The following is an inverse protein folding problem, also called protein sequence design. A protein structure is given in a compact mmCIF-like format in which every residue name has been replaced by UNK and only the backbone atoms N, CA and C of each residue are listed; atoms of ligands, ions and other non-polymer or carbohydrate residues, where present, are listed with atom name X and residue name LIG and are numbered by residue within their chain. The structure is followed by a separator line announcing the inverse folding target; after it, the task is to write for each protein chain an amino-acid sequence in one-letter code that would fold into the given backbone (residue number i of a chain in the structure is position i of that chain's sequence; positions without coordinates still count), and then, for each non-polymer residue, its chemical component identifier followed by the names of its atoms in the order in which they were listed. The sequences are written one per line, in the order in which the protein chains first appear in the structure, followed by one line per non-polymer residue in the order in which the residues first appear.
data_IF_155139803291
#
_entry.id   IF_155139803291
#
_cell.length_a   1.000
_cell.length_b   1.000
_cell.length_c   1.000
_cell.angle_alpha   90.00
_cell.angle_beta   90.00
_cell.angle_gamma   90.00
#
_symmetry.space_group_name_H-M   'P 1'
#
loop_
_entity.id
_entity.type
_entity.pdbx_description
1 polymer ?
#
# COMPACT_ATOMS: atom_id res chain seq x y z
N UNK A 1 -0.77 40.01 20.33
CA UNK A 1 -1.42 39.29 19.09
C UNK A 1 -0.40 38.42 18.86
N UNK A 2 -1.17 36.55 19.08
CA UNK A 2 -0.64 35.63 18.48
C UNK A 2 -0.76 35.71 17.25
N UNK A 3 0.36 36.34 16.22
CA UNK A 3 0.45 35.87 14.46
C UNK A 3 0.27 34.84 14.17
N UNK A 4 -1.05 35.00 12.93
CA UNK A 4 -2.09 33.92 12.76
C UNK A 4 -0.63 32.92 11.78
N UNK A 5 -0.40 31.77 12.04
CA UNK A 5 0.31 31.15 11.64
C UNK A 5 -0.23 31.12 9.95
N UNK A 6 1.03 31.06 8.97
CA UNK A 6 1.11 31.14 7.77
C UNK A 6 0.28 30.27 6.97
N UNK A 7 -0.11 30.30 5.89
CA UNK A 7 -1.31 29.78 5.19
C UNK A 7 -0.70 28.55 4.87
N UNK A 8 -1.03 27.35 4.88
CA UNK A 8 -0.54 26.04 4.44
C UNK A 8 -0.15 26.19 2.21
N UNK A 9 1.01 25.64 2.11
CA UNK A 9 1.32 25.74 0.65
C UNK A 9 0.23 25.24 -0.30
N UNK A 10 -0.33 24.11 0.14
CA UNK A 10 -0.91 23.20 -0.44
C UNK A 10 -2.44 23.13 0.14
N UNK A 11 -2.84 24.36 0.53
CA UNK A 11 -4.08 24.21 1.31
C UNK A 11 -5.00 23.48 1.77
N UNK A 12 -6.16 23.26 1.15
CA UNK A 12 -6.85 22.14 1.74
C UNK A 12 -6.15 20.53 1.54
N UNK A 13 -5.52 20.44 0.38
CA UNK A 13 -5.08 19.68 0.23
C UNK A 13 -3.89 19.05 1.29
N UNK A 14 -3.08 19.82 1.85
CA UNK A 14 -2.26 19.67 2.46
C UNK A 14 -2.85 19.62 4.30
N UNK A 15 -3.47 20.10 4.12
CA UNK A 15 -4.21 19.96 5.43
C UNK A 15 -5.18 18.66 6.23
N UNK A 16 -6.26 18.10 4.58
CA UNK A 16 -6.22 16.71 4.52
C UNK A 16 -5.55 15.90 4.60
N UNK A 17 -4.15 15.91 4.45
CA UNK A 17 -3.14 14.82 4.22
C UNK A 17 -2.21 14.98 5.38
N UNK A 18 -2.17 16.17 6.12
CA UNK A 18 -1.81 16.05 7.28
C UNK A 18 -2.66 15.34 8.46
N UNK A 19 -4.03 15.31 8.12
CA UNK A 19 -5.00 15.21 9.20
C UNK A 19 -5.09 13.65 8.64
N UNK A 20 -4.79 12.82 7.64
CA UNK A 20 -4.85 11.54 7.44
C UNK A 20 -3.25 10.90 7.93
N UNK A 21 -2.04 11.79 7.62
CA UNK A 21 -1.29 11.00 8.73
C UNK A 21 -1.50 10.85 9.66
N UNK A 22 -1.81 11.80 10.40
CA UNK A 22 -1.88 12.36 11.99
C UNK A 22 -2.79 10.95 12.51
N UNK A 23 -3.90 10.37 11.45
CA UNK A 23 -4.84 9.46 12.05
C UNK A 23 -3.95 7.77 11.56
N UNK A 24 -3.31 7.92 10.72
CA UNK A 24 -2.26 6.64 10.43
C UNK A 24 -1.40 6.47 11.80
N UNK A 25 -0.80 7.47 12.16
CA UNK A 25 0.31 7.40 12.81
C UNK A 25 0.57 7.39 14.65
N UNK A 26 -0.58 8.09 14.85
CA UNK A 26 -1.04 8.61 16.30
C UNK A 26 -2.53 7.31 16.71
N UNK A 27 -2.34 6.68 17.17
CA UNK A 27 -3.48 5.63 18.18
C UNK A 27 -4.53 7.08 18.89
N UNK A 28 -3.60 7.49 19.62
CA UNK A 28 -4.38 8.82 20.15
C UNK A 28 -5.48 10.05 19.80
N UNK A 29 -5.12 10.09 18.69
CA UNK A 29 -5.74 11.19 17.80
C UNK A 29 -7.02 10.95 17.92
N UNK A 30 -8.20 11.62 18.57
CA UNK A 30 -9.71 11.09 18.67
C UNK A 30 -9.95 11.46 17.18
N UNK A 31 -11.24 11.41 17.31
CA UNK A 31 -12.51 11.89 15.86
C UNK A 31 -11.70 11.09 14.65
N UNK A 32 -10.65 9.73 14.77
CA UNK A 32 -10.40 9.17 13.41
C UNK A 32 -11.68 8.46 13.37
N UNK A 33 -12.88 8.78 12.29
CA UNK A 33 -14.41 8.25 11.80
C UNK A 33 -14.15 6.85 10.52
N UNK A 34 -12.84 6.52 10.48
CA UNK A 34 -12.37 5.61 9.64
C UNK A 34 -12.06 4.14 10.52
N UNK A 35 -13.01 3.46 9.91
CA UNK A 35 -13.42 2.08 10.64
C UNK A 35 -11.82 0.99 10.46
N UNK A 36 -11.69 -0.13 11.16
CA UNK A 36 -10.84 -1.15 10.30
C UNK A 36 -12.09 -1.63 9.59
N UNK A 37 -11.51 -1.88 8.02
CA UNK A 37 -12.27 -2.50 7.06
C UNK A 37 -12.24 -4.53 7.02
N UNK A 38 -13.58 -4.87 7.21
CA UNK A 38 -13.78 -6.13 7.78
C UNK A 38 -13.90 -6.62 6.68
N UNK A 39 -14.26 -6.32 5.36
CA UNK A 39 -14.99 -6.55 4.03
C UNK A 39 -13.58 -7.70 3.69
N UNK A 40 -14.25 -8.92 2.81
CA UNK A 40 -13.61 -10.08 2.75
C UNK A 40 -13.87 -10.24 1.21
N UNK A 41 -13.02 -11.17 0.44
CA UNK A 41 -13.08 -11.51 -0.95
C UNK A 41 -14.42 -12.20 -1.35
N UNK A 42 -15.20 -12.54 -0.29
CA UNK A 42 -16.06 -13.69 -0.33
C UNK A 42 -17.21 -12.00 -0.55
N UNK A 43 -16.96 -11.45 0.33
CA UNK A 43 -18.50 -10.26 0.17
C UNK A 43 -18.31 -9.15 -1.64
N UNK A 44 -16.71 -9.51 -1.53
CA UNK A 44 -16.37 -9.21 -2.98
C UNK A 44 -17.31 -9.78 -3.70
N UNK A 45 -17.40 -11.42 -4.15
CA UNK A 45 -18.02 -12.04 -5.25
C UNK A 45 -19.25 -12.21 -4.88
N UNK A 46 -20.45 -11.67 -3.90
CA UNK A 46 -21.37 -11.57 -3.25
C UNK A 46 -22.04 -10.35 -4.20
N UNK A 47 -21.12 -8.67 -3.95
CA UNK A 47 -21.62 -8.20 -4.65
C UNK A 47 -21.25 -7.62 -6.22
N UNK A 48 -20.05 -8.31 -6.85
CA UNK A 48 -20.13 -8.00 -7.63
C UNK A 48 -18.82 -8.97 -8.51
N UNK A 49 -19.36 -9.32 -10.18
CA UNK A 49 -18.09 -10.34 -10.43
C UNK A 49 -17.09 -10.31 -10.05
N UNK A 50 -16.10 -10.34 -10.22
CA UNK A 50 -14.46 -10.99 -9.75
C UNK A 50 -13.89 -11.73 -11.03
N UNK A 51 -13.16 -11.18 -11.57
CA UNK A 51 -12.16 -12.34 -12.87
C UNK A 51 -10.65 -12.10 -11.76
N UNK A 52 -10.35 -12.98 -11.85
CA UNK A 52 -9.13 -13.40 -11.37
C UNK A 52 -8.29 -13.66 -12.35
N UNK A 53 -7.22 -13.67 -13.08
CA UNK A 53 -6.80 -14.07 -14.28
C UNK A 53 -4.92 -14.22 -13.64
N UNK A 54 -4.48 -14.94 -13.77
CA UNK A 54 -2.69 -15.61 -13.55
C UNK A 54 -1.99 -15.42 -14.86
N UNK A 55 -2.15 -15.00 -16.07
CA UNK A 55 -2.01 -15.13 -16.99
C UNK A 55 -0.90 -13.52 -17.40
N UNK A 56 0.01 -14.08 -18.01
CA UNK A 56 1.48 -12.80 -18.35
C UNK A 56 0.34 -11.38 -18.21
N UNK A 57 1.10 -10.24 -18.16
CA UNK A 57 0.46 -9.23 -18.19
C UNK A 57 0.29 -8.95 -19.83
N UNK A 58 -0.62 -8.09 -20.51
CA UNK A 58 -0.49 -7.95 -21.91
C UNK A 58 0.29 -6.29 -22.33
N UNK A 59 0.71 -5.92 -23.32
CA UNK A 59 0.92 -4.54 -23.76
C UNK A 59 0.55 -3.24 -22.95
N UNK A 60 -1.03 -3.85 -22.38
CA UNK A 60 -1.69 -2.64 -21.91
C UNK A 60 -1.25 -2.47 -20.86
N UNK A 61 -0.55 -3.54 -20.08
CA UNK A 61 0.26 -3.56 -18.99
C UNK A 61 1.66 -3.28 -18.60
N UNK A 62 2.27 -2.62 -19.59
CA UNK A 62 3.58 -2.65 -19.82
C UNK A 62 3.82 -1.63 -18.64
N UNK A 63 3.57 -1.13 -17.95
CA UNK A 63 4.21 -0.39 -16.70
C UNK A 63 4.19 -0.78 -15.46
N UNK A 64 3.29 -2.16 -15.35
CA UNK A 64 2.91 -2.91 -14.51
C UNK A 64 4.27 -3.84 -14.38
N UNK A 65 4.56 -4.18 -15.06
CA UNK A 65 5.83 -5.08 -15.94
C UNK A 65 7.22 -4.54 -15.57
N UNK A 66 6.87 -3.43 -16.31
CA UNK A 66 8.75 -2.60 -16.02
C UNK A 66 8.82 -2.34 -14.69
N UNK A 67 7.66 -1.87 -13.18
CA UNK A 67 7.67 -1.75 -12.27
C UNK A 67 7.92 -3.11 -11.51
N UNK A 68 7.11 -4.28 -11.88
CA UNK A 68 7.60 -5.19 -11.64
C UNK A 68 8.96 -5.59 -12.08
N UNK A 69 9.46 -5.65 -12.82
CA UNK A 69 11.16 -6.05 -12.62
C UNK A 69 11.92 -5.10 -12.02
N UNK A 70 11.42 -3.29 -12.37
CA UNK A 70 12.46 -2.89 -11.19
C UNK A 70 12.60 -2.86 -9.76
N UNK A 71 11.41 -3.40 -9.25
CA UNK A 71 11.59 -3.72 -8.14
C UNK A 71 11.67 -5.08 -7.67
N UNK A 72 11.83 -6.08 -8.19
CA UNK A 72 12.40 -7.31 -8.42
C UNK A 72 11.25 -8.01 -7.87
N UNK A 73 10.50 -7.64 -7.99
CA UNK A 73 9.52 -8.22 -7.00
C UNK A 73 9.16 -9.79 -7.23
N UNK A 74 9.38 -10.40 -6.62
CA UNK A 74 9.11 -12.24 -6.42
C UNK A 74 7.39 -12.42 -6.37
N UNK A 75 7.34 -13.60 -6.88
CA UNK A 75 5.93 -14.32 -6.92
C UNK A 75 4.91 -14.43 -8.17
N UNK A 76 4.09 -14.86 -8.42
CA UNK A 76 3.10 -14.73 -8.96
C UNK A 76 2.46 -13.14 -8.99
N UNK A 77 2.09 -12.68 -10.30
CA UNK A 77 1.49 -11.76 -10.48
C UNK A 77 0.04 -11.98 -10.51
N UNK A 78 -1.12 -11.37 -10.27
CA UNK A 78 -2.03 -11.97 -10.21
C UNK A 78 -3.07 -10.62 -10.57
N UNK A 79 -3.89 -10.45 -11.68
CA UNK A 79 -4.64 -9.69 -12.34
C UNK A 79 -6.26 -9.78 -11.86
N UNK A 80 -6.62 -8.95 -11.01
CA UNK A 80 -7.94 -8.79 -10.63
C UNK A 80 -9.13 -7.73 -10.97
N UNK A 81 -9.98 -7.98 -11.92
CA UNK A 81 -11.30 -7.03 -12.16
C UNK A 81 -12.46 -7.13 -11.44
N UNK A 82 -12.90 -6.51 -10.86
CA UNK A 82 -14.18 -6.27 -10.52
C UNK A 82 -14.84 -5.02 -10.91
N UNK A 83 -16.34 -5.71 -11.53
CA UNK A 83 -16.96 -4.73 -12.74
C UNK A 83 -18.72 -5.30 -12.19
N UNK A 84 -19.08 -3.88 -12.39
CA UNK A 84 -21.15 -4.48 -12.01
C UNK A 84 -21.63 -5.10 -13.08
N UNK A 85 -21.99 -6.06 -13.36
CA UNK A 85 -22.14 -6.59 -14.52
C UNK A 85 -23.36 -5.55 -15.59
N UNK A 86 -22.84 -5.83 -16.75
CA UNK A 86 -23.79 -5.29 -17.76
C UNK A 86 -23.96 -3.93 -18.68
N UNK A 87 -23.83 -2.93 -17.50
CA UNK A 87 -23.98 -1.34 -17.79
C UNK A 87 -25.57 -1.81 -17.09
N UNK A 88 -25.76 -2.93 -16.44
CA UNK A 88 -27.18 -2.57 -15.53
C UNK A 88 -26.18 -2.05 -13.94
N UNK A 89 -27.66 -1.04 -13.45
CA UNK A 89 -27.28 -0.36 -12.40
C UNK A 89 -26.30 -1.07 -11.14
N UNK A 90 -25.59 -0.72 -10.61
CA UNK A 90 -24.47 -0.88 -9.77
C UNK A 90 -25.43 -1.35 -8.60
N UNK A 91 -25.62 -2.46 -7.45
CA UNK A 91 -26.63 -2.35 -6.22
C UNK A 91 -26.67 -0.80 -5.87
N UNK A 92 -27.92 -0.58 -6.02
CA UNK A 92 -28.23 0.82 -5.36
C UNK A 92 -28.22 1.84 -5.82
N UNK A 93 -27.09 2.00 -7.14
CA UNK A 93 -26.89 3.09 -8.12
C UNK A 93 -28.12 3.08 -9.40
N UNK A 94 -28.06 3.83 -10.11
CA UNK A 94 -28.98 4.45 -11.08
C UNK A 94 -28.40 4.28 -12.38
N UNK A 95 -29.56 3.58 -13.24
CA UNK A 95 -29.37 3.45 -14.37
C UNK A 95 -28.15 3.83 -15.41
N UNK A 96 -27.46 3.28 -15.77
CA UNK A 96 -25.83 4.01 -16.69
C UNK A 96 -24.58 3.76 -15.50
N UNK A 97 -25.14 4.03 -13.61
CA UNK A 97 -24.02 3.72 -13.06
C UNK A 97 -23.08 2.22 -13.12
N UNK A 98 -21.75 2.27 -13.63
CA UNK A 98 -20.78 0.98 -12.87
C UNK A 98 -20.11 1.34 -12.58
N UNK A 99 -19.16 0.60 -11.82
CA UNK A 99 -18.25 0.34 -10.89
C UNK A 99 -17.09 -0.79 -11.80
N UNK A 100 -16.04 -0.09 -11.64
CA UNK A 100 -15.14 -0.78 -12.45
C UNK A 100 -13.19 -0.57 -11.46
N UNK A 101 -12.86 -1.52 -11.57
CA UNK A 101 -11.90 -2.27 -10.57
C UNK A 101 -10.62 -2.74 -11.55
N UNK A 102 -9.46 -2.43 -11.73
CA UNK A 102 -8.53 -3.11 -12.35
C UNK A 102 -7.40 -3.34 -11.19
N UNK A 103 -6.89 -3.82 -10.87
CA UNK A 103 -5.43 -4.37 -10.29
C UNK A 103 -4.64 -5.49 -10.37
N UNK A 104 -3.57 -4.79 -9.73
CA UNK A 104 -2.75 -6.79 -9.93
C UNK A 104 -2.12 -6.56 -8.55
N UNK A 105 -1.69 -7.77 -7.79
CA UNK A 105 -1.65 -8.15 -6.80
C UNK A 105 0.06 -8.96 -7.00
N UNK A 106 0.73 -8.89 -6.03
CA UNK A 106 2.05 -9.43 -6.01
C UNK A 106 2.40 -9.23 -4.43
N UNK A 107 3.43 -10.37 -4.17
CA UNK A 107 3.65 -10.28 -2.70
C UNK A 107 4.69 -8.64 -2.15
N UNK A 108 3.89 -8.01 -1.37
CA UNK A 108 4.24 -7.17 -0.98
C UNK A 108 4.18 -5.94 -1.59
N UNK A 109 3.04 -6.13 -3.37
CA UNK A 109 2.92 -5.27 -3.66
C UNK A 109 1.55 -4.91 -4.66
N UNK A 110 0.68 -3.84 -4.53
CA UNK A 110 -0.71 -3.85 -4.89
C UNK A 110 -0.60 -2.52 -6.17
N UNK A 111 -1.02 -2.85 -7.46
CA UNK A 111 -1.08 -2.17 -8.55
C UNK A 111 -2.76 -2.05 -8.68
N UNK A 112 -2.83 -0.69 -8.54
CA UNK A 112 -4.53 0.00 -8.79
C UNK A 112 -4.28 0.99 -10.26
N UNK A 113 -5.04 0.06 -11.12
CA UNK A 113 -5.32 0.75 -12.48
C UNK A 113 -5.91 1.69 -12.57
N UNK A 114 -7.37 0.47 -12.54
CA UNK A 114 -8.68 1.45 -12.71
C UNK A 114 -9.30 1.47 -11.43
N UNK A 115 -9.97 2.71 -10.76
CA UNK A 115 -10.75 2.91 -9.27
C UNK A 115 -11.75 3.90 -9.78
N UNK A 116 -13.53 3.09 -10.53
CA UNK A 116 -14.26 3.40 -10.43
C UNK A 116 -15.30 2.91 -9.75
N UNK A 117 -16.00 4.17 -8.90
CA UNK A 117 -16.81 3.37 -8.38
C UNK A 117 -18.49 4.76 -7.86
N UNK A 118 -19.46 3.66 -8.36
CA UNK A 118 -20.63 4.10 -8.48
C UNK A 118 -21.49 4.16 -7.35
N UNK A 119 -21.55 2.72 -6.72
CA UNK A 119 -21.92 2.65 -5.62
C UNK A 119 -21.27 1.53 -4.51
N UNK A 120 -21.50 1.02 -3.89
CA UNK A 120 -20.55 -0.14 -3.17
C UNK A 120 -19.80 -0.27 -2.03
N UNK A 121 -19.24 -1.39 -2.32
CA UNK A 121 -17.54 -0.60 -1.12
C UNK A 121 -16.55 0.34 -1.93
N UNK A 122 -15.99 0.78 -1.23
CA UNK A 122 -15.12 1.86 -1.39
C UNK A 122 -13.44 0.96 -2.09
N UNK A 123 -12.79 1.90 -2.84
CA UNK A 123 -11.55 1.13 -3.23
C UNK A 123 -10.85 1.05 -2.38
N UNK A 124 -10.64 1.58 -1.05
CA UNK A 124 -9.90 0.86 -0.22
C UNK A 124 -9.76 -0.18 0.42
N UNK A 125 -11.43 -0.47 0.21
CA UNK A 125 -11.52 -2.21 1.17
C UNK A 125 -11.48 -2.97 0.06
N UNK A 126 -11.81 -2.55 -1.60
CA UNK A 126 -11.72 -3.63 -2.31
C UNK A 126 -10.56 -4.12 -2.40
N UNK A 127 -9.18 -2.84 -2.42
CA UNK A 127 -8.03 -3.22 -2.36
C UNK A 127 -7.32 -4.06 -1.47
N UNK A 128 -8.04 -4.02 -0.16
CA UNK A 128 -7.56 -4.08 1.17
C UNK A 128 -8.27 -6.25 0.74
N UNK A 129 -9.09 -6.38 0.80
CA UNK A 129 -9.90 -7.45 0.01
C UNK A 129 -9.55 -8.70 -0.61
N UNK A 130 -8.83 -7.92 -1.92
CA UNK A 130 -7.80 -8.55 -3.13
C UNK A 130 -6.52 -8.78 -2.76
N UNK A 131 -5.87 -7.89 -1.74
CA UNK A 131 -4.82 -8.26 -1.39
C UNK A 131 -4.82 -9.23 -0.68
N UNK A 132 -5.61 -9.15 0.40
CA UNK A 132 -5.72 -10.03 1.55
C UNK A 132 -6.20 -11.48 1.33
N UNK A 133 -6.70 -11.48 0.35
CA UNK A 133 -6.90 -12.87 -0.65
C UNK A 133 -5.66 -13.91 -0.85
N UNK A 134 -4.84 -12.89 -1.46
CA UNK A 134 -3.65 -13.34 -1.88
C UNK A 134 -2.12 -13.76 -0.94
N UNK A 135 -2.16 -12.50 0.14
CA UNK A 135 -1.17 -12.50 0.96
C UNK A 135 -1.43 -11.80 2.31
N UNK A 136 -0.58 -12.12 3.39
CA UNK A 136 -0.90 -11.41 4.72
C UNK A 136 -0.67 -9.33 4.62
N UNK A 137 -1.50 -9.01 5.07
CA UNK A 137 -1.77 -7.77 4.96
C UNK A 137 -0.64 -7.12 5.36
N UNK A 138 0.44 -7.66 6.43
CA UNK A 138 1.50 -7.08 6.33
C UNK A 138 2.76 -7.48 5.97
N UNK A 139 2.49 -7.97 4.91
CA UNK A 139 3.19 -8.18 3.59
C UNK A 139 3.21 -7.03 2.64
N UNK A 140 2.06 -5.92 2.63
CA UNK A 140 2.26 -4.98 2.00
C UNK A 140 3.09 -3.99 2.08
N UNK A 141 4.00 -3.52 1.51
CA UNK A 141 4.94 -2.65 1.25
C UNK A 141 5.01 -1.43 0.59
N UNK A 142 3.97 -1.24 -1.19
CA UNK A 142 3.68 -0.34 -1.75
C UNK A 142 2.61 -0.74 -2.56
N UNK A 143 2.24 0.48 -2.76
CA UNK A 143 1.18 0.33 -3.37
C UNK A 143 1.38 1.74 -4.79
N UNK A 144 1.01 1.61 -5.93
CA UNK A 144 1.11 1.51 -6.85
C UNK A 144 -0.39 2.62 -7.73
N UNK A 145 -0.44 3.59 -8.09
CA UNK A 145 -1.81 4.07 -8.62
C UNK A 145 -1.16 4.15 -9.90
N UNK A 146 -1.57 3.62 -11.03
CA UNK A 146 -1.27 3.43 -12.50
C UNK A 146 -2.04 4.12 -13.44
N UNK A 147 -1.11 4.97 -14.39
CA UNK A 147 -2.11 6.01 -15.34
C UNK A 147 -3.19 7.03 -14.64
N UNK A 148 -2.59 7.75 -13.53
CA UNK A 148 -3.43 8.97 -12.64
C UNK A 148 -4.25 9.65 -13.75
N UNK A 149 -5.63 9.15 -14.14
CA UNK A 149 -6.28 10.08 -15.21
C UNK A 149 -7.23 11.01 -13.84
N UNK A 150 -7.17 10.92 -12.63
CA UNK A 150 -8.11 11.56 -11.79
C UNK A 150 -7.92 12.98 -11.79
N UNK A 151 -8.86 14.23 -11.81
CA UNK A 151 -8.45 15.55 -12.16
C UNK A 151 -8.19 16.11 -10.95
N UNK A 152 -8.58 15.41 -9.89
CA UNK A 152 -8.13 16.57 -8.56
C UNK A 152 -6.62 16.33 -8.34
N UNK A 153 -5.86 14.45 -8.19
CA UNK A 153 -4.91 14.53 -8.46
C UNK A 153 -4.03 15.04 -9.55
N UNK A 154 -4.73 14.49 -10.53
CA UNK A 154 -3.64 15.17 -11.72
C UNK A 154 -3.21 16.58 -11.72
N UNK A 155 -4.54 17.36 -11.54
CA UNK A 155 -4.30 18.50 -11.01
C UNK A 155 -3.28 19.23 -10.25
N UNK A 156 -3.91 19.15 -9.28
CA UNK A 156 -2.67 18.82 -8.26
C UNK A 156 -1.09 18.87 -8.56
N UNK A 157 -0.77 17.51 -9.09
CA UNK A 157 0.47 17.25 -9.16
C UNK A 157 0.92 18.51 -10.45
N UNK A 158 0.46 18.27 -11.61
CA UNK A 158 0.90 19.53 -12.51
C UNK A 158 1.18 21.07 -12.18
N UNK A 159 0.19 21.57 -11.28
CA UNK A 159 -0.08 22.83 -10.92
C UNK A 159 0.48 23.10 -10.08
N UNK A 160 0.50 22.20 -8.64
CA UNK A 160 0.80 23.02 -7.29
C UNK A 160 2.48 22.10 -7.49
N UNK A 161 2.52 20.38 -7.52
CA UNK A 161 3.54 20.46 -7.59
C UNK A 161 4.74 20.45 -8.86
N UNK A 162 4.56 20.86 -9.96
CA UNK A 162 5.01 20.79 -10.73
C UNK A 162 5.35 22.41 -11.04
N UNK A 163 6.07 23.34 -10.67
CA UNK A 163 5.92 24.54 -10.26
C UNK A 163 7.66 25.37 -10.54
N UNK A 164 7.71 26.19 -10.87
CA UNK A 164 9.36 26.68 -11.06
C UNK A 164 9.45 27.42 -9.61
N UNK A 165 8.33 27.09 -8.38
CA UNK A 165 8.35 27.91 -7.30
C UNK A 165 8.81 26.68 -6.34
N UNK A 166 8.36 25.35 -6.64
CA UNK A 166 9.18 24.33 -5.77
C UNK A 166 10.71 23.88 -6.95
N UNK A 167 10.97 24.15 -7.88
CA UNK A 167 12.39 24.06 -8.79
C UNK A 167 12.34 22.80 -9.80
N UNK A 168 10.36 22.85 -9.94
CA UNK A 168 10.02 21.77 -10.53
C UNK A 168 9.29 22.36 -11.93
N UNK A 169 9.47 21.13 -13.15
CA UNK A 169 9.20 21.66 -14.55
C UNK A 169 8.56 20.47 -14.72
N UNK A 170 7.04 20.68 -15.44
CA UNK A 170 6.57 19.68 -16.08
C UNK A 170 6.57 19.87 -18.01
N UNK A 171 6.40 18.97 -18.55
CA UNK A 171 6.66 17.36 -18.57
C UNK A 171 7.63 17.10 -17.24
N UNK A 172 7.60 15.80 -16.25
CA UNK A 172 8.72 15.64 -15.79
C UNK A 172 9.89 15.15 -16.47
N UNK A 173 11.44 15.58 -15.71
CA UNK A 173 11.83 14.90 -16.79
C UNK A 173 13.02 13.33 -15.59
N UNK A 174 12.06 13.20 -14.92
CA UNK A 174 11.90 11.97 -14.08
C UNK A 174 11.22 11.79 -12.58
N UNK A 175 11.63 10.75 -12.33
CA UNK A 175 10.57 10.57 -10.92
C UNK A 175 10.90 11.20 -10.09
N UNK A 176 10.04 11.88 -9.19
CA UNK A 176 9.79 12.99 -8.29
C UNK A 176 9.61 12.09 -6.62
N UNK A 177 10.65 12.23 -5.54
CA UNK A 177 10.12 11.24 -4.34
C UNK A 177 9.84 12.56 -3.18
N UNK A 178 8.56 12.62 -2.30
CA UNK A 178 8.63 13.04 -1.48
C UNK A 178 8.13 12.66 0.28
N UNK A 179 9.35 12.67 0.80
CA UNK A 179 9.58 12.01 2.02
C UNK A 179 8.43 12.21 3.32
N UNK A 180 8.35 11.41 4.21
CA UNK A 180 7.17 12.04 4.94
C UNK A 180 7.78 13.21 5.68
N UNK A 181 6.48 14.39 6.09
CA UNK A 181 6.74 15.54 6.73
C UNK A 181 7.34 16.74 6.23
N UNK A 182 7.06 16.66 4.67
CA UNK A 182 7.12 17.71 3.95
C UNK A 182 5.71 18.33 3.18
N UNK A 183 5.55 19.49 2.58
CA UNK A 183 4.51 19.76 2.40
C UNK A 183 4.01 19.34 1.14
N UNK A 184 4.58 18.77 0.26
CA UNK A 184 4.53 18.27 -0.79
C UNK A 184 3.58 16.94 -0.41
N UNK A 185 4.40 15.78 0.33
CA UNK A 185 3.95 14.93 0.54
C UNK A 185 2.68 14.68 1.23
N UNK A 186 2.58 15.52 2.07
CA UNK A 186 1.29 15.85 2.82
C UNK A 186 0.07 16.87 2.03
N UNK A 187 0.34 17.73 0.45
CA UNK A 187 -0.57 17.70 -0.47
C UNK A 187 -0.83 16.68 -0.85
N UNK A 188 0.12 15.94 -2.03
CA UNK A 188 -0.46 14.32 -2.43
C UNK A 188 -1.27 13.51 -1.47
N UNK A 189 -0.71 13.25 -0.33
CA UNK A 189 -1.62 12.17 0.71
C UNK A 189 -3.00 12.77 0.64
N UNK A 190 -3.44 14.35 0.50
CA UNK A 190 -4.89 14.92 1.21
C UNK A 190 -5.38 14.78 -0.62
N UNK A 191 -4.87 13.79 -1.88
CA UNK A 191 -5.61 13.83 -2.84
C UNK A 191 -6.49 12.57 -2.85
N UNK A 192 -7.39 12.87 -3.88
CA UNK A 192 -8.50 11.90 -3.90
C UNK A 192 -8.04 10.32 -4.14
N UNK A 193 -6.81 10.17 -4.85
CA UNK A 193 -5.24 9.05 -4.96
C UNK A 193 -4.85 8.81 -3.43
N UNK A 194 -4.23 9.62 -3.16
CA UNK A 194 -3.62 9.78 -2.02
C UNK A 194 -4.40 8.99 -0.68
N UNK A 195 -5.78 10.14 -0.54
CA UNK A 195 -6.52 9.48 0.53
C UNK A 195 -7.26 8.21 0.06
N UNK A 196 -7.49 7.49 -1.02
CA UNK A 196 -7.47 5.69 -1.13
C UNK A 196 -6.79 5.15 -0.23
N UNK A 197 -5.45 5.43 -0.78
CA UNK A 197 -3.96 5.00 0.10
C UNK A 197 -4.31 4.78 1.26
N UNK A 198 -4.13 6.42 2.49
CA UNK A 198 -4.06 6.68 3.41
C UNK A 198 -5.50 5.47 3.75
N UNK A 199 -6.57 5.68 3.06
CA UNK A 199 -7.78 4.58 4.05
C UNK A 199 -7.67 3.14 3.68
N UNK A 200 -6.81 2.57 2.90
CA UNK A 200 -6.38 1.52 3.02
C UNK A 200 -5.53 1.16 4.12
N UNK A 201 -4.39 1.89 4.49
CA UNK A 201 -4.00 1.90 5.63
C UNK A 201 -4.85 2.18 6.94
N UNK A 202 -5.83 2.84 7.29
CA UNK A 202 -6.61 3.04 8.52
C UNK A 202 -7.23 2.12 8.51
N UNK A 203 -7.66 1.19 7.38
CA UNK A 203 -8.57 0.12 7.45
C UNK A 203 -7.77 -1.83 7.73
N UNK A 204 -6.56 -1.49 7.26
CA UNK A 204 -6.11 -2.62 7.10
C UNK A 204 -5.33 -2.80 8.20
N UNK A 205 -4.56 -1.82 8.63
CA UNK A 205 -3.58 -1.78 9.89
C UNK A 205 -4.64 -1.14 11.30
N UNK A 206 -3.46 -1.18 12.42
CA UNK A 206 -3.88 -1.12 13.94
C UNK A 206 -2.77 0.17 13.86
N UNK A 207 -3.72 1.36 14.00
CA UNK A 207 -3.50 2.74 13.64
C UNK A 207 -2.00 3.05 15.18
N UNK A 208 -0.92 3.85 13.77
CA UNK A 208 0.51 3.39 14.87
C UNK A 208 1.25 2.34 14.98
N UNK A 209 0.95 1.54 13.68
CA UNK A 209 1.82 0.67 13.48
C UNK A 209 2.35 0.85 12.22
N UNK A 210 1.69 1.44 11.18
CA UNK A 210 2.51 1.11 9.96
C UNK A 210 2.25 2.82 9.42
N UNK A 211 2.87 3.39 8.29
CA UNK A 211 3.40 4.65 7.93
C UNK A 211 3.48 4.21 6.31
N UNK A 212 2.75 5.34 5.41
CA UNK A 212 3.77 6.23 4.53
C UNK A 212 4.63 6.70 4.38
N UNK A 213 6.00 6.43 4.58
CA UNK A 213 6.98 6.76 4.35
C UNK A 213 7.83 7.80 3.23
N UNK A 214 7.05 7.59 2.24
CA UNK A 214 7.46 7.98 0.90
C UNK A 214 6.39 8.05 0.04
N UNK A 215 6.49 9.34 -0.82
CA UNK A 215 5.10 9.13 -2.11
C UNK A 215 6.23 9.59 -3.01
N UNK A 216 6.15 8.72 -4.20
CA UNK A 216 6.94 9.26 -5.65
C UNK A 216 5.92 9.33 -6.63
N UNK A 217 6.65 10.08 -7.62
CA UNK A 217 5.47 10.32 -9.09
C UNK A 217 6.66 10.09 -9.73
N UNK A 218 6.18 9.56 -11.16
CA UNK A 218 7.19 8.80 -11.77
C UNK A 218 6.01 9.34 -13.26
N UNK A 219 6.73 9.72 -14.31
CA UNK A 219 6.16 9.96 -15.62
C UNK A 219 7.01 9.92 -16.51
N UNK A 220 6.29 8.60 -17.50
CA UNK A 220 7.14 7.65 -18.49
C UNK A 220 7.18 8.50 -19.81
N UNK A 221 7.52 8.25 -20.81
CA UNK A 221 7.66 8.90 -22.23
C UNK A 221 6.41 9.23 -22.25
N UNK A 222 5.51 8.42 -22.34
CA UNK A 222 4.16 8.91 -23.44
C UNK A 222 3.57 9.26 -22.47
N UNK A 223 4.20 10.00 -21.05
CA UNK A 223 3.29 11.10 -19.93
C UNK A 223 2.23 10.26 -19.55
N UNK A 224 2.17 9.45 -19.12
CA UNK A 224 1.58 8.04 -18.34
C UNK A 224 2.13 9.03 -16.96
N UNK A 225 2.13 8.58 -15.89
CA UNK A 225 1.75 9.32 -14.27
C UNK A 225 1.51 8.24 -13.66
N UNK A 226 2.52 7.94 -12.66
CA UNK A 226 2.39 7.29 -11.94
C UNK A 226 2.62 7.31 -10.25
N UNK A 227 1.79 6.88 -9.06
CA UNK A 227 2.52 7.38 -8.07
C UNK A 227 2.56 5.98 -7.58
N UNK A 228 3.79 6.17 -6.36
CA UNK A 228 4.28 4.86 -5.63
C UNK A 228 4.19 5.60 -4.25
N UNK A 229 3.66 4.56 -3.35
CA UNK A 229 3.56 4.46 -2.06
C UNK A 229 4.23 3.82 -0.80
N UNK A 230 5.16 4.38 -0.49
CA UNK A 230 6.36 3.28 0.42
C UNK A 230 5.97 2.88 2.04
N UNK A 231 5.14 2.15 2.50
CA UNK A 231 4.92 1.75 3.94
C UNK A 231 5.69 0.86 4.16
N UNK A 232 6.04 1.21 5.19
CA UNK A 232 6.93 0.87 6.79
C UNK A 232 6.01 0.73 8.16
N UNK A 233 6.88 0.02 8.88
CA UNK A 233 6.75 -0.50 10.35
C UNK A 233 6.92 1.01 10.70
N UNK A 234 6.23 1.32 11.77
CA UNK A 234 6.69 2.16 12.95
C UNK A 234 7.19 1.80 14.09
N UNK A 235 8.70 1.52 14.00
CA UNK A 235 9.19 1.16 15.13
C UNK A 235 8.54 1.78 16.48
N UNK A 236 8.13 0.51 17.65
CA UNK A 236 7.93 1.09 19.11
C UNK A 236 9.27 1.56 19.78
N UNK A 237 8.88 2.82 20.33
CA UNK A 237 10.40 3.45 21.00
C UNK A 237 10.63 2.76 22.16
N UNK A 238 11.93 2.67 21.82
CA UNK A 238 12.67 1.82 22.85
C UNK A 238 12.36 1.47 24.20
N UNK A 239 11.83 0.78 24.74
CA UNK A 239 11.41 0.20 26.23
C UNK A 239 12.32 0.88 27.16
N UNK A 240 12.39 1.80 27.92
CA UNK A 240 13.23 2.65 29.05
C UNK A 240 13.04 1.18 29.75
N UNK A 241 14.53 0.39 30.05
CA UNK A 241 15.18 -0.06 30.96
C UNK A 241 14.64 0.51 32.15
N UNK A 242 13.69 0.23 32.90
CA UNK A 242 13.00 0.67 34.44
C UNK A 242 14.69 0.56 35.62
N UNK A 243 15.17 1.42 35.08
CA UNK A 243 16.57 1.03 36.40
C UNK A 243 16.22 0.55 37.52
N UNK A 244 16.46 -0.29 37.30
CA UNK A 244 16.58 -0.97 38.64
C UNK A 244 17.53 -0.64 39.95
N UNK A 245 16.61 0.16 40.48
CA UNK A 245 16.94 0.85 41.92
C UNK A 245 18.08 -0.53 42.75
N UNK A 246 18.98 0.03 42.94
CA UNK A 246 20.23 -0.61 43.62
C UNK A 246 19.38 -0.17 45.13
N UNK A 247 18.59 -0.92 45.71
CA UNK A 247 18.81 -1.00 47.01
C UNK A 247 19.01 -2.14 47.34
N UNK A 248 19.94 -2.05 48.76
CA UNK A 248 21.29 -2.89 49.29
C UNK A 248 20.58 -4.06 49.80
N UNK A 249 21.07 -5.90 49.58
CA UNK A 249 20.66 -6.47 49.77
C UNK A 249 21.61 -7.89 49.62
N UNK A 250 22.49 -7.82 50.17
CA UNK A 250 23.77 -9.13 50.41
C UNK A 250 22.96 -10.50 50.95
N UNK A 251 23.56 -11.56 50.38
CA UNK A 251 22.75 -12.65 50.21
C UNK A 251 23.57 -13.39 49.21
N UNK A 252 24.81 -14.27 49.84
CA UNK A 252 25.58 -15.25 49.44
C UNK A 252 24.66 -16.52 48.76
N UNK A 253 24.92 -17.58 48.12
CA UNK A 253 24.57 -18.65 47.35
C UNK A 253 24.96 -18.91 45.77
N UNK A 254 26.27 -19.58 45.88
CA UNK A 254 27.38 -19.90 44.42
C UNK A 254 26.19 -20.72 44.08
N UNK A 255 26.84 -21.57 41.97
CA UNK A 255 26.55 -22.19 41.34
C UNK A 255 26.35 -22.08 40.00
N UNK A 256 27.74 -22.57 39.37
CA UNK A 256 27.83 -22.95 38.01
C UNK A 256 26.91 -22.68 36.46
N UNK A 257 27.99 -22.38 35.94
CA UNK A 257 27.49 -22.92 34.67
C UNK A 257 27.39 -22.48 33.24
N UNK A 258 28.28 -21.96 32.40
CA UNK A 258 27.68 -22.73 30.88
C UNK A 258 27.19 -21.32 30.13
N UNK A 259 27.95 -20.87 29.35
CA UNK A 259 27.93 -21.03 27.83
C UNK A 259 27.02 -20.10 27.41
N UNK A 260 27.99 -18.92 25.93
CA UNK A 260 27.95 -18.65 25.00
C UNK A 260 26.71 -18.95 24.10
N UNK A 261 26.12 -17.92 23.76
CA UNK A 261 24.46 -18.33 22.93
C UNK A 261 23.97 -16.93 21.77
N UNK A 262 24.77 -16.93 20.88
CA UNK A 262 24.14 -15.98 19.64
C UNK A 262 22.60 -16.50 19.64
N UNK A 263 21.81 -15.06 19.45
CA UNK A 263 20.87 -15.67 18.75
C UNK A 263 20.98 -16.03 17.46
N UNK A 264 20.36 -17.33 17.33
CA UNK A 264 19.86 -18.45 16.24
C UNK A 264 19.38 -17.64 15.24
N UNK A 265 19.37 -17.09 14.02
CA UNK A 265 18.65 -16.11 12.99
C UNK A 265 17.28 -17.36 13.04
N UNK A 266 16.03 -16.91 13.00
CA UNK A 266 14.70 -17.51 13.37
C UNK A 266 14.84 -17.85 11.67
N UNK A 267 14.79 -19.20 11.67
CA UNK A 267 14.28 -20.01 10.12
C UNK A 267 12.50 -19.59 10.24
N UNK A 268 12.35 -18.94 9.16
CA UNK A 268 11.05 -18.60 8.61
C UNK A 268 10.09 -19.83 8.62
N UNK A 269 9.46 -19.69 9.39
CA UNK A 269 7.97 -20.81 9.76
C UNK A 269 7.46 -20.77 8.33
N UNK A 270 7.82 -22.22 7.76
CA UNK A 270 7.26 -22.26 6.40
C UNK A 270 6.71 -23.93 6.98
N UNK A 271 5.15 -23.31 6.89
CA UNK A 271 4.18 -24.00 7.07
C UNK A 271 4.27 -25.48 6.27
N UNK A 272 4.36 -26.94 6.52
CA UNK A 272 5.21 -27.80 5.67
C UNK A 272 3.71 -28.20 5.40
N UNK A 273 2.42 -28.29 5.99
CA UNK A 273 1.50 -28.87 5.31
C UNK A 273 0.53 -27.55 4.54
N UNK A 274 0.96 -26.47 4.23
CA UNK A 274 0.29 -25.17 3.01
C UNK A 274 0.34 -26.59 2.17
N UNK A 275 -0.88 -25.97 1.19
CA UNK A 275 -1.52 -26.81 -0.15
C UNK A 275 -2.02 -25.91 -0.64
N UNK A 276 -1.80 -24.77 -0.80
CA UNK A 276 -2.72 -23.44 -1.81
C UNK A 276 -1.87 -23.44 -2.84
N UNK A 277 -2.48 -22.54 -3.65
CA UNK A 277 -1.77 -22.52 -5.29
C UNK A 277 -0.24 -21.87 -5.39
N UNK A 278 -0.15 -21.22 -4.76
CA UNK A 278 1.43 -21.29 -4.94
C UNK A 278 2.17 -22.30 -4.30
N UNK A 279 1.98 -23.19 -3.74
CA UNK A 279 2.54 -24.86 -3.40
C UNK A 279 2.80 -25.46 -5.21
N UNK A 280 1.77 -25.40 -5.32
CA UNK A 280 1.35 -26.16 -6.98
C UNK A 280 2.26 -25.40 -7.99
N UNK A 281 2.35 -23.96 -8.37
CA UNK A 281 2.59 -23.16 -9.05
C UNK A 281 4.68 -23.57 -8.93
N UNK A 282 4.91 -23.54 -7.83
CA UNK A 282 6.59 -23.64 -7.20
C UNK A 282 7.03 -25.01 -7.85
N UNK A 283 5.93 -26.22 -7.43
CA UNK A 283 6.06 -27.83 -8.33
C UNK A 283 6.60 -27.57 -9.91
N UNK A 284 5.66 -26.73 -10.60
CA UNK A 284 5.57 -26.41 -12.46
C UNK A 284 6.26 -25.81 -12.00
N UNK A 285 6.88 -24.60 -11.85
CA UNK A 285 8.54 -24.10 -12.06
C UNK A 285 9.66 -24.69 -12.04
N UNK A 286 9.87 -25.55 -10.90
CA UNK A 286 10.81 -27.05 -10.61
C UNK A 286 10.73 -28.01 -11.73
N UNK A 287 9.46 -28.30 -12.21
CA UNK A 287 9.48 -29.54 -12.88
C UNK A 287 10.15 -29.11 -14.22
N UNK A 288 9.70 -27.64 -15.08
CA UNK A 288 10.19 -26.66 -15.99
C UNK A 288 11.70 -26.50 -16.08
N UNK A 289 12.14 -26.17 -14.59
CA UNK A 289 13.49 -26.16 -14.38
C UNK A 289 14.12 -27.36 -14.67
N UNK A 290 14.00 -28.56 -14.19
CA UNK A 290 14.57 -29.83 -14.41
C UNK A 290 14.65 -30.36 -15.86
N UNK A 291 13.51 -30.02 -16.88
CA UNK A 291 13.64 -30.21 -17.96
C UNK A 291 14.57 -29.39 -18.98
N UNK A 292 14.49 -28.53 -18.59
CA UNK A 292 15.29 -27.35 -19.29
C UNK A 292 16.92 -27.43 -19.18
N UNK A 293 17.02 -28.28 -17.84
CA UNK A 293 18.17 -28.59 -17.90
C UNK A 293 19.09 -30.11 -18.76
N UNK A 294 18.54 -30.36 -19.40
CA UNK A 294 19.14 -31.59 -20.48
C UNK A 294 18.51 -31.11 -22.04
N UNK A 295 19.37 -29.99 -22.28
CA UNK A 295 20.19 -29.65 -23.66
C UNK A 295 21.33 -29.52 -24.07
#
# INVERSE_FOLDING_TARGET
MAAAAPPLPYGLHQTRGRTLQSWIEDPSVAKCHIKPCNITYQDLLEWAPVDESFDDPDSEDEEVTETVERLDVEGPLTMHVVTSEDGSSSPGGSSGDWNDWRSFVADGSLFIMTMFRASGYHASEIAQALYTRAYPIETLKHVFAIDVANEDTRTFIKRQIYTDGNGLAWPASGSQSFARGTAEYEGLLGTRIGSVVAYLLLGAFTRGTHRISKISIEVSATEIMSLQFDIEDIKPPPKKKRRRSRDDGDGDGGGRGGGEGRPKKRRRYIDENYDGPAKRTRLAVRRKKAGAAKV
#
